data_IF_868607699025
#
_entry.id   IF_868607699025
#
_cell.length_a   1.000
_cell.length_b   1.000
_cell.length_c   1.000
_cell.angle_alpha   90.00
_cell.angle_beta   90.00
_cell.angle_gamma   90.00
#
_symmetry.space_group_name_H-M   'P 1'
#
loop_
_entity.id
_entity.type
_entity.pdbx_description
1 polymer ?
#
# COMPACT_ATOMS: atom_id res chain seq x y z
N UNK A 1 39.06 53.56 5.30
CA UNK A 1 37.88 52.61 5.78
C UNK A 1 38.47 52.69 7.47
N UNK A 2 37.67 53.17 8.78
CA UNK A 2 38.32 53.51 9.80
C UNK A 2 38.41 52.30 10.30
N UNK A 3 38.95 52.12 11.25
CA UNK A 3 39.14 50.53 12.29
C UNK A 3 37.43 50.62 12.94
N UNK A 4 37.57 51.72 13.26
CA UNK A 4 36.29 51.74 14.20
C UNK A 4 34.84 51.25 13.09
N UNK A 5 34.94 51.42 12.26
CA UNK A 5 34.04 51.44 11.05
C UNK A 5 33.76 49.93 11.12
N UNK A 6 35.00 49.62 10.61
CA UNK A 6 34.93 47.74 10.56
C UNK A 6 34.21 47.33 11.25
N UNK A 7 34.54 47.55 12.91
CA UNK A 7 34.28 46.74 13.79
C UNK A 7 32.44 46.88 14.11
N UNK A 8 31.93 48.03 13.39
CA UNK A 8 30.16 48.07 13.94
C UNK A 8 29.61 47.28 12.63
N UNK A 9 30.25 47.21 11.08
CA UNK A 9 29.80 46.37 10.23
C UNK A 9 29.98 44.67 10.76
N UNK A 10 30.95 43.91 11.39
CA UNK A 10 30.93 42.93 11.72
C UNK A 10 30.21 42.76 12.50
N UNK A 11 30.15 43.54 13.77
CA UNK A 11 28.14 43.30 15.00
C UNK A 11 27.59 43.32 13.88
N UNK A 12 27.32 43.88 13.11
CA UNK A 12 25.59 43.36 12.14
C UNK A 12 26.03 42.26 11.30
N UNK A 13 26.78 41.62 11.09
CA UNK A 13 27.16 40.84 10.32
C UNK A 13 27.01 39.02 10.74
N UNK A 14 26.68 38.59 12.22
CA UNK A 14 26.83 37.44 12.90
C UNK A 14 25.18 37.01 12.88
N UNK A 15 24.62 37.16 12.35
CA UNK A 15 23.59 36.63 12.51
C UNK A 15 22.85 35.40 11.16
N UNK A 16 23.75 35.81 10.71
CA UNK A 16 23.10 35.25 9.28
C UNK A 16 24.23 33.81 8.03
N UNK A 17 24.82 33.15 9.20
CA UNK A 17 25.73 32.30 8.45
C UNK A 17 25.71 30.98 9.20
N UNK A 18 24.52 30.63 10.41
CA UNK A 18 24.49 29.52 10.66
C UNK A 18 23.37 28.87 10.12
N UNK A 19 22.52 28.61 8.79
CA UNK A 19 21.39 28.27 8.71
C UNK A 19 22.11 28.18 6.50
N UNK A 20 23.52 27.06 6.25
CA UNK A 20 23.25 27.38 4.99
C UNK A 20 22.95 25.87 4.97
N UNK A 21 22.45 25.16 5.76
CA UNK A 21 21.63 24.01 5.26
C UNK A 21 20.10 23.94 5.54
N UNK A 22 19.32 25.16 4.14
CA UNK A 22 18.12 25.38 3.77
C UNK A 22 18.14 23.99 2.66
N UNK A 23 18.09 22.68 3.62
CA UNK A 23 17.70 21.74 3.13
C UNK A 23 16.19 21.74 2.72
N UNK A 24 15.56 22.27 1.39
CA UNK A 24 13.93 22.42 0.88
C UNK A 24 13.25 22.77 2.34
N UNK A 25 13.22 23.86 2.87
CA UNK A 25 11.93 24.08 3.89
C UNK A 25 11.24 24.67 3.15
N UNK A 26 10.39 23.31 2.28
CA UNK A 26 8.85 23.38 1.82
C UNK A 26 8.02 22.90 2.61
N UNK A 27 6.72 23.55 2.77
CA UNK A 27 6.27 23.10 3.78
C UNK A 27 5.37 21.61 2.86
N UNK A 28 5.32 20.45 3.71
CA UNK A 28 4.64 19.14 2.68
C UNK A 28 3.48 19.39 1.45
N UNK A 29 2.75 20.51 1.70
CA UNK A 29 1.64 20.90 1.46
C UNK A 29 2.19 22.27 -0.27
N UNK A 30 2.74 22.91 -0.20
CA UNK A 30 4.08 23.53 -1.23
C UNK A 30 4.63 22.62 -1.85
N UNK A 31 5.36 21.37 -0.87
CA UNK A 31 6.18 20.25 -2.04
C UNK A 31 5.30 19.44 -2.85
N UNK A 32 4.13 19.50 -2.09
CA UNK A 32 3.28 18.39 -2.91
C UNK A 32 2.23 19.35 -3.98
N UNK A 33 2.29 20.17 -4.14
CA UNK A 33 1.81 21.14 -5.39
C UNK A 33 2.46 21.42 -6.90
N UNK A 34 4.16 21.24 -5.99
CA UNK A 34 5.04 21.22 -7.11
C UNK A 34 5.41 20.10 -7.46
N UNK A 35 5.10 19.00 -6.63
CA UNK A 35 5.41 17.67 -7.68
C UNK A 35 4.64 16.94 -9.21
N UNK A 36 5.59 17.37 -10.35
CA UNK A 36 5.65 17.13 -11.51
C UNK A 36 4.82 16.41 -11.89
N UNK A 37 4.84 15.06 -10.53
CA UNK A 37 3.81 13.75 -11.28
C UNK A 37 2.45 13.95 -11.46
N UNK A 38 1.71 14.64 -10.59
CA UNK A 38 0.55 15.04 -11.18
C UNK A 38 -0.16 16.17 -11.40
N UNK A 39 0.38 16.45 -12.23
CA UNK A 39 0.45 17.68 -13.86
C UNK A 39 -0.77 16.89 -14.52
N UNK A 40 -0.80 16.03 -14.54
CA UNK A 40 -2.16 15.27 -15.64
C UNK A 40 -3.03 14.68 -14.51
N UNK A 41 -3.47 15.08 -13.67
CA UNK A 41 -4.34 15.11 -12.67
C UNK A 41 -5.06 16.23 -12.75
N UNK A 42 -6.69 15.89 -13.13
CA UNK A 42 -7.74 17.25 -13.23
C UNK A 42 -8.47 16.80 -12.13
N UNK A 43 -9.41 17.95 -11.90
CA UNK A 43 -9.88 18.30 -10.94
C UNK A 43 -11.02 17.44 -10.68
N UNK A 44 -11.72 16.97 -12.23
CA UNK A 44 -12.56 15.66 -12.85
C UNK A 44 -11.92 14.50 -12.14
N UNK A 45 -10.65 14.01 -12.01
CA UNK A 45 -10.30 13.09 -11.58
C UNK A 45 -9.88 12.99 -10.41
N UNK A 46 -9.90 14.18 -9.50
CA UNK A 46 -10.15 13.85 -8.00
C UNK A 46 -11.18 13.89 -7.40
N UNK A 47 -12.25 14.76 -7.96
CA UNK A 47 -14.00 14.50 -7.96
C UNK A 47 -14.16 13.00 -7.85
N UNK A 48 -14.01 12.35 -9.15
CA UNK A 48 -14.30 11.05 -9.38
C UNK A 48 -13.52 10.24 -7.94
N UNK A 49 -12.18 10.57 -7.62
CA UNK A 49 -11.68 9.47 -6.68
C UNK A 49 -12.48 9.58 -5.52
N UNK A 50 -12.88 10.62 -5.25
CA UNK A 50 -13.87 11.11 -3.76
C UNK A 50 -14.77 10.48 -4.11
N UNK A 51 -15.80 9.68 -4.80
CA UNK A 51 -17.22 9.04 -5.06
C UNK A 51 -16.59 7.45 -5.01
N UNK A 52 -17.42 7.08 -4.31
CA UNK A 52 -17.82 5.84 -3.81
C UNK A 52 -18.44 4.71 -4.71
N UNK A 53 -17.34 4.01 -5.52
CA UNK A 53 -18.01 3.03 -6.63
C UNK A 53 -19.07 1.75 -6.27
N UNK A 54 -18.67 1.19 -5.27
CA UNK A 54 -19.63 0.31 -4.69
C UNK A 54 -20.57 0.74 -3.54
N UNK A 55 -22.17 -0.09 -4.04
CA UNK A 55 -22.71 -0.30 -2.98
C UNK A 55 -22.65 -0.55 -1.94
N UNK A 56 -23.63 -0.17 -0.71
CA UNK A 56 -23.31 -0.72 0.64
C UNK A 56 -22.95 -2.13 0.97
N UNK A 57 -23.66 -2.67 0.16
CA UNK A 57 -23.73 -3.99 0.13
C UNK A 57 -22.62 -4.92 -0.53
N UNK A 58 -22.14 -4.57 -1.55
CA UNK A 58 -20.54 -4.80 -2.28
C UNK A 58 -19.27 -4.19 -1.46
N UNK A 59 -19.67 -3.09 -0.69
CA UNK A 59 -18.51 -2.68 -0.06
C UNK A 59 -18.38 -3.67 1.40
N UNK A 60 -19.84 -3.59 2.16
CA UNK A 60 -19.62 -4.82 3.23
C UNK A 60 -19.16 -6.19 2.96
N UNK A 61 -19.36 -6.75 1.42
CA UNK A 61 -18.71 -7.86 1.20
C UNK A 61 -17.45 -7.92 0.97
N UNK A 62 -16.97 -6.55 0.19
CA UNK A 62 -15.05 -5.86 0.25
C UNK A 62 -14.60 -6.28 1.58
N UNK A 63 -15.25 -5.59 2.29
CA UNK A 63 -14.67 -5.59 3.97
C UNK A 63 -14.75 -7.16 4.48
N UNK A 64 -15.78 -7.68 4.72
CA UNK A 64 -15.40 -9.27 5.18
C UNK A 64 -14.37 -10.29 4.74
N UNK A 65 -14.78 -9.78 2.91
CA UNK A 65 -13.87 -11.15 1.92
C UNK A 65 -12.34 -10.45 2.55
N UNK A 66 -11.72 -9.35 2.63
CA UNK A 66 -10.65 -8.92 2.79
C UNK A 66 -9.81 -9.29 3.86
N UNK A 67 -10.62 -8.70 5.10
CA UNK A 67 -10.57 -9.24 6.38
C UNK A 67 -10.46 -10.83 6.92
N UNK A 68 -11.19 -11.91 5.70
CA UNK A 68 -11.47 -13.36 5.67
C UNK A 68 -9.86 -13.23 5.13
N UNK A 69 -9.21 -12.73 4.49
CA UNK A 69 -8.30 -13.00 3.21
C UNK A 69 -6.87 -12.68 3.99
N UNK A 70 -6.92 -11.38 4.90
CA UNK A 70 -5.62 -11.15 5.45
C UNK A 70 -6.22 -10.70 6.99
N UNK A 71 -6.61 -11.12 8.22
CA UNK A 71 -7.20 -11.37 9.05
C UNK A 71 -5.74 -10.63 10.24
N UNK A 72 -6.61 -10.32 11.66
CA UNK A 72 -5.54 -9.49 12.16
C UNK A 72 -4.53 -10.96 13.04
N UNK A 73 -3.43 -10.20 13.30
CA UNK A 73 -2.53 -11.39 14.09
C UNK A 73 -1.53 -10.39 15.19
N UNK A 74 -0.70 -11.34 15.32
CA UNK A 74 0.27 -11.04 16.59
C UNK A 74 0.98 -9.37 15.74
N UNK A 75 1.41 -9.49 14.88
CA UNK A 75 2.24 -8.10 14.30
C UNK A 75 1.72 -7.47 13.38
N UNK A 76 0.73 -7.49 13.34
CA UNK A 76 -0.11 -6.38 11.90
C UNK A 76 -1.97 -6.48 12.91
N UNK A 77 -2.24 -5.34 12.12
CA UNK A 77 -3.69 -5.33 12.01
C UNK A 77 -4.55 -6.09 10.53
N UNK A 78 -5.79 -6.07 10.38
CA UNK A 78 -6.16 -6.91 9.69
C UNK A 78 -6.70 -6.02 8.61
N UNK A 79 -6.89 -6.01 6.90
CA UNK A 79 -7.13 -5.39 5.45
C UNK A 79 -7.50 -4.45 5.99
N UNK A 80 -8.70 -4.62 6.81
CA UNK A 80 -9.77 -2.89 7.35
C UNK A 80 -8.35 -2.18 7.93
N UNK A 81 -7.93 -2.51 8.98
CA UNK A 81 -6.67 -1.59 9.76
C UNK A 81 -6.01 -0.67 8.61
N UNK A 82 -5.63 -1.52 7.54
CA UNK A 82 -4.90 -1.04 6.80
C UNK A 82 -5.63 -0.57 5.07
N UNK A 83 -6.98 0.03 5.34
CA UNK A 83 -7.27 0.72 4.46
C UNK A 83 -7.97 0.37 2.98
N UNK A 84 -7.86 -1.58 3.79
CA UNK A 84 -7.82 -1.97 2.03
C UNK A 84 -8.83 -2.07 1.04
N UNK A 85 -10.56 -1.88 2.10
CA UNK A 85 -11.58 -1.63 1.37
C UNK A 85 -12.08 -0.36 0.65
N UNK A 86 -11.34 0.25 1.41
CA UNK A 86 -11.74 1.45 0.58
C UNK A 86 -10.33 1.70 -0.62
N UNK A 87 -8.98 1.39 -0.37
CA UNK A 87 -8.21 1.08 -1.73
C UNK A 87 -8.50 0.43 -2.84
N UNK A 88 -10.02 -0.69 -2.85
CA UNK A 88 -10.34 -1.60 -3.62
C UNK A 88 -11.54 -0.90 -4.08
N UNK A 89 -11.99 -0.33 -3.41
CA UNK A 89 -13.21 1.07 -3.95
C UNK A 89 -12.57 1.76 -4.90
N UNK A 90 -11.79 2.45 -4.56
CA UNK A 90 -10.54 3.36 -5.48
C UNK A 90 -10.29 2.65 -6.39
N UNK A 91 -9.54 1.37 -6.43
CA UNK A 91 -8.90 0.82 -7.41
C UNK A 91 -10.08 0.35 -8.40
N UNK A 92 -11.37 0.00 -8.42
CA UNK A 92 -12.52 0.81 -9.43
C UNK A 92 -12.53 1.99 -10.56
N UNK A 93 -12.50 3.19 -9.73
CA UNK A 93 -12.39 3.92 -10.30
C UNK A 93 -10.85 4.31 -10.81
N UNK A 94 -9.73 4.29 -10.62
CA UNK A 94 -8.70 4.18 -11.16
C UNK A 94 -8.66 3.27 -12.62
N UNK A 95 -9.03 1.89 -12.38
CA UNK A 95 -8.93 1.07 -13.21
C UNK A 95 -9.81 0.05 -13.70
N UNK A 96 -10.93 1.17 -14.23
CA UNK A 96 -12.12 0.99 -15.06
C UNK A 96 -12.81 -1.02 -15.66
N UNK A 97 -11.66 -1.35 -16.02
CA UNK A 97 -11.41 -2.95 -16.38
C UNK A 97 -11.48 -3.63 -15.52
N UNK A 98 -11.80 -3.36 -13.97
CA UNK A 98 -11.49 -4.23 -13.12
C UNK A 98 -13.13 -4.17 -11.98
N UNK A 99 -14.16 -3.62 -12.89
CA UNK A 99 -15.23 -3.50 -12.34
C UNK A 99 -16.07 -4.28 -12.42
N UNK A 100 -16.25 -4.82 -13.73
CA UNK A 100 -16.78 -5.93 -14.05
C UNK A 100 -16.38 -7.30 -13.55
N UNK A 101 -15.86 -7.72 -13.51
CA UNK A 101 -14.52 -8.73 -13.42
C UNK A 101 -15.07 -9.06 -11.63
N UNK A 102 -14.58 -8.13 -10.91
CA UNK A 102 -14.73 -7.48 -9.37
C UNK A 102 -16.78 -7.75 -9.15
N UNK A 103 -17.54 -6.50 -9.61
CA UNK A 103 -18.59 -6.73 -9.35
C UNK A 103 -19.17 -8.38 -9.75
N UNK A 104 -18.60 -8.88 -10.70
CA UNK A 104 -19.49 -10.22 -11.20
C UNK A 104 -19.07 -11.26 -10.06
N UNK A 105 -17.61 -11.39 -9.66
CA UNK A 105 -17.22 -11.94 -8.85
C UNK A 105 -17.77 -12.10 -7.35
N UNK A 106 -18.53 -10.67 -6.55
CA UNK A 106 -19.06 -10.47 -5.60
C UNK A 106 -20.22 -11.02 -5.76
N UNK A 107 -21.52 -11.10 -6.64
CA UNK A 107 -22.15 -11.26 -7.05
C UNK A 107 -22.27 -12.97 -7.21
N UNK A 108 -21.69 -13.38 -7.76
CA UNK A 108 -21.08 -14.97 -7.80
C UNK A 108 -20.97 -15.16 -6.15
N UNK A 109 -20.11 -14.59 -5.43
CA UNK A 109 -20.80 -15.31 -4.35
C UNK A 109 -21.73 -15.11 -3.62
N UNK A 110 -22.44 -14.17 -3.39
CA UNK A 110 -23.69 -13.97 -2.75
C UNK A 110 -24.98 -15.45 -3.63
N UNK A 111 -24.65 -15.94 -4.77
CA UNK A 111 -25.32 -16.15 -5.39
C UNK A 111 -25.21 -18.17 -4.80
N UNK A 112 -24.00 -18.12 -4.57
CA UNK A 112 -23.10 -19.46 -3.88
C UNK A 112 -24.17 -19.60 -2.36
N UNK A 113 -23.30 -18.62 -1.31
CA UNK A 113 -23.85 -18.38 -0.29
C UNK A 113 -25.75 -18.90 -0.58
N UNK A 114 -26.16 -18.38 -1.05
CA UNK A 114 -27.82 -18.38 -1.55
C UNK A 114 -28.54 -19.29 -1.38
N UNK A 115 -27.57 -20.48 -2.61
CA UNK A 115 -27.99 -21.40 -2.61
C UNK A 115 -27.29 -22.46 -1.53
N UNK A 116 -26.34 -22.57 -1.17
CA UNK A 116 -26.00 -23.39 -0.22
C UNK A 116 -26.78 -23.12 1.35
N UNK A 117 -26.57 -22.25 1.71
CA UNK A 117 -27.32 -21.31 2.89
C UNK A 117 -28.14 -20.53 3.08
N UNK A 118 -29.19 -20.42 1.57
CA UNK A 118 -30.31 -19.32 2.02
C UNK A 118 -30.02 -18.25 2.55
N UNK A 119 -28.56 -17.58 2.44
CA UNK A 119 -28.11 -15.99 2.83
C UNK A 119 -27.62 -15.64 1.79
N UNK A 120 -27.25 -14.05 1.78
CA UNK A 120 -25.95 -13.54 1.00
C UNK A 120 -24.35 -14.02 2.76
N UNK A 121 -23.57 -13.71 1.50
CA UNK A 121 -21.94 -13.76 1.93
C UNK A 121 -21.97 -12.95 3.48
N UNK A 122 -22.42 -11.84 3.59
CA UNK A 122 -22.22 -11.24 4.44
C UNK A 122 -23.35 -11.07 5.59
N UNK A 123 -24.30 -12.17 5.60
CA UNK A 123 -25.49 -12.54 6.30
C UNK A 123 -24.99 -14.28 7.13
N UNK A 124 -23.88 -14.78 6.34
CA UNK A 124 -23.42 -15.85 6.59
C UNK A 124 -22.88 -15.86 7.91
N UNK A 125 -22.40 -16.74 8.18
CA UNK A 125 -21.51 -17.14 9.84
C UNK A 125 -20.49 -17.02 9.09
N UNK A 126 -19.65 -17.14 10.08
CA UNK A 126 -17.98 -17.18 9.61
C UNK A 126 -17.73 -18.65 9.35
N UNK A 127 -18.41 -19.60 10.25
CA UNK A 127 -17.89 -20.77 9.24
C UNK A 127 -18.67 -21.38 8.06
N UNK A 128 -19.48 -20.35 7.60
CA UNK A 128 -20.41 -20.41 6.58
C UNK A 128 -19.26 -19.84 5.34
N UNK A 129 -18.91 -18.82 5.66
CA UNK A 129 -18.06 -17.81 4.75
C UNK A 129 -17.17 -18.41 4.06
N UNK A 130 -16.32 -19.32 5.17
CA UNK A 130 -14.53 -20.33 5.05
C UNK A 130 -14.99 -21.12 4.57
N UNK A 131 -16.46 -22.49 4.60
CA UNK A 131 -16.54 -23.26 3.85
C UNK A 131 -16.78 -22.85 2.27
N UNK A 132 -17.51 -21.71 1.93
CA UNK A 132 -17.40 -21.27 0.70
C UNK A 132 -16.23 -20.98 0.23
N UNK A 133 -14.95 -20.28 0.70
CA UNK A 133 -14.23 -19.76 0.44
C UNK A 133 -13.21 -20.65 -0.10
N UNK A 134 -13.22 -21.89 0.84
CA UNK A 134 -12.37 -22.98 0.95
C UNK A 134 -13.23 -23.91 -0.73
N UNK A 135 -13.73 -23.21 -1.45
CA UNK A 135 -14.02 -24.48 -2.51
C UNK A 135 -13.05 -23.53 -3.84
N UNK A 136 -12.92 -22.71 -3.34
CA UNK A 136 -12.29 -21.16 -4.53
C UNK A 136 -10.56 -21.05 -4.16
N UNK A 137 -10.36 -21.25 -3.04
CA UNK A 137 -9.02 -21.01 -2.61
C UNK A 137 -7.77 -21.50 -3.03
N UNK A 138 -8.20 -22.53 -3.61
CA UNK A 138 -7.32 -23.60 -4.14
C UNK A 138 -7.36 -23.97 -5.54
N UNK A 139 -7.09 -23.93 -6.42
CA UNK A 139 -7.24 -23.41 -7.83
C UNK A 139 -6.98 -24.82 -8.32
N UNK A 140 -5.87 -25.78 -7.75
CA UNK A 140 -5.30 -26.90 -8.20
C UNK A 140 -6.60 -28.48 -7.96
N UNK A 141 -7.46 -27.98 -7.06
CA UNK A 141 -8.73 -29.36 -6.31
C UNK A 141 -10.07 -28.40 -6.63
N UNK A 142 -9.95 -27.34 -7.13
CA UNK A 142 -11.70 -26.58 -7.27
C UNK A 142 -12.05 -27.48 -8.39
N UNK A 143 -13.78 -27.56 -8.14
CA UNK A 143 -14.16 -28.48 -9.03
C UNK A 143 -14.27 -27.36 -10.38
N UNK A 144 -14.56 -27.94 -11.60
CA UNK A 144 -14.96 -27.32 -12.74
C UNK A 144 -16.16 -25.88 -12.71
N UNK A 145 -17.30 -26.48 -11.76
CA UNK A 145 -17.95 -25.77 -11.62
C UNK A 145 -17.75 -24.27 -10.34
N UNK A 146 -16.63 -24.64 -9.72
CA UNK A 146 -16.07 -23.36 -9.03
C UNK A 146 -15.56 -22.40 -9.75
N UNK A 147 -15.02 -22.48 -10.81
CA UNK A 147 -13.55 -22.13 -11.68
C UNK A 147 -13.58 -20.53 -11.92
N UNK A 148 -15.21 -20.04 -12.18
CA UNK A 148 -15.53 -18.97 -12.32
C UNK A 148 -15.19 -18.23 -10.62
N UNK A 149 -15.92 -18.71 -9.78
CA UNK A 149 -15.69 -18.20 -8.21
C UNK A 149 -13.49 -18.32 -7.82
N UNK A 150 -12.87 -19.32 -8.51
CA UNK A 150 -11.54 -19.00 -8.32
C UNK A 150 -10.83 -18.18 -8.99
N UNK A 151 -11.35 -18.06 -10.06
CA UNK A 151 -10.81 -16.26 -10.77
C UNK A 151 -11.02 -15.49 -10.35
N UNK A 152 -12.43 -15.23 -9.67
CA UNK A 152 -12.61 -14.21 -8.84
C UNK A 152 -11.44 -13.93 -7.99
N UNK A 153 -11.55 -14.96 -6.80
CA UNK A 153 -11.16 -15.01 -6.04
C UNK A 153 -9.12 -14.47 -5.58
N UNK A 154 -8.93 -15.42 -6.86
CA UNK A 154 -7.54 -15.25 -7.12
C UNK A 154 -7.27 -13.77 -6.87
N UNK A 155 -7.67 -13.15 -8.28
CA UNK A 155 -8.12 -11.32 -8.38
C UNK A 155 -7.86 -10.42 -7.08
N UNK A 156 -9.16 -11.04 -6.86
CA UNK A 156 -9.89 -10.55 -5.15
C UNK A 156 -8.35 -10.50 -3.72
N UNK A 157 -8.02 -11.45 -3.59
CA UNK A 157 -7.07 -11.94 -3.19
C UNK A 157 -5.44 -11.18 -3.33
N UNK A 158 -5.38 -11.02 -4.53
CA UNK A 158 -4.16 -10.06 -5.22
C UNK A 158 -4.04 -8.63 -5.28
N UNK A 159 -5.50 -8.20 -5.23
CA UNK A 159 -6.00 -6.57 -4.65
C UNK A 159 -5.80 -6.66 -3.27
N UNK A 160 -6.14 -7.11 -2.35
CA UNK A 160 -6.33 -7.14 -1.26
C UNK A 160 -4.75 -7.36 -0.71
N UNK A 161 -3.88 -8.26 -1.02
CA UNK A 161 -2.45 -8.01 -0.30
C UNK A 161 -1.97 -7.12 -1.01
N UNK A 162 -2.38 -6.45 -2.51
CA UNK A 162 -1.47 -5.16 -2.91
C UNK A 162 -1.88 -3.66 -2.15
N UNK A 163 -2.75 -4.17 -1.48
CA UNK A 163 -3.86 -2.80 -0.75
C UNK A 163 -2.97 -3.06 1.03
N UNK A 164 -2.52 -4.03 0.98
CA UNK A 164 -2.26 -4.45 2.56
C UNK A 164 -0.83 -3.51 2.34
N UNK A 165 0.12 -4.58 1.60
CA UNK A 165 1.37 -4.68 1.86
C UNK A 165 2.09 -3.26 1.20
N UNK A 166 1.17 -1.92 0.45
CA UNK A 166 1.42 -0.95 0.13
C UNK A 166 1.00 0.22 1.11
N UNK A 167 0.21 -0.28 2.00
CA UNK A 167 -0.14 0.23 3.35
C UNK A 167 1.00 0.74 4.73
N UNK A 168 1.15 1.75 5.28
CA UNK A 168 2.13 1.51 6.27
C UNK A 168 2.08 0.77 6.82
N UNK A 169 0.94 -0.20 7.28
CA UNK A 169 0.48 -1.54 8.45
C UNK A 169 1.84 -2.24 7.76
N UNK A 170 0.97 -2.53 6.71
CA UNK A 170 1.90 -3.89 5.62
C UNK A 170 3.47 -3.61 5.35
N UNK A 171 3.59 -2.03 4.87
CA UNK A 171 5.50 -1.89 5.44
C UNK A 171 5.90 -2.34 6.61
N UNK A 172 5.45 -1.90 7.62
CA UNK A 172 6.06 -1.94 8.83
C UNK A 172 6.18 -3.42 8.85
N UNK A 173 4.54 -4.08 8.74
CA UNK A 173 4.77 -5.33 8.90
C UNK A 173 5.60 -6.87 8.22
N UNK A 174 6.25 -6.12 6.81
CA UNK A 174 7.35 -6.65 5.70
C UNK A 174 8.96 -6.57 6.59
N UNK A 175 8.70 -5.53 7.83
CA UNK A 175 10.02 -4.80 7.71
C UNK A 175 10.46 -4.52 6.92
N UNK A 176 9.97 -3.46 5.86
CA UNK A 176 10.64 -2.87 4.66
C UNK A 176 11.47 -1.77 5.53
N UNK A 177 12.48 -1.59 4.96
CA UNK A 177 13.32 -0.18 5.41
C UNK A 177 13.78 0.89 4.37
N UNK A 178 13.55 0.67 3.47
CA UNK A 178 13.86 1.03 2.10
C UNK A 178 13.31 2.63 1.28
N UNK A 179 12.84 3.15 2.54
CA UNK A 179 12.17 4.89 2.27
C UNK A 179 12.43 5.21 3.81
N UNK A 180 13.74 4.78 4.14
CA UNK A 180 14.43 5.56 5.63
C UNK A 180 15.88 5.91 5.08
N UNK A 181 16.55 7.03 5.34
CA UNK A 181 17.91 7.19 4.91
C UNK A 181 18.64 6.36 6.02
N UNK A 182 19.49 5.69 4.69
CA UNK A 182 20.11 4.99 6.11
C UNK A 182 21.91 5.24 5.26
N UNK A 183 22.59 5.38 6.60
CA UNK A 183 24.13 5.93 5.87
C UNK A 183 24.63 4.54 6.07
N UNK A 184 24.75 4.28 4.40
CA UNK A 184 25.06 2.91 4.09
C UNK A 184 26.71 2.56 3.69
N UNK A 185 27.44 1.80 4.73
CA UNK A 185 28.97 1.69 4.63
C UNK A 185 29.41 1.01 3.58
N UNK A 186 28.72 0.55 2.92
CA UNK A 186 28.84 -0.47 1.46
C UNK A 186 28.46 -2.08 2.02
N UNK A 187 29.10 -3.03 1.02
CA UNK A 187 28.57 -4.43 1.51
C UNK A 187 29.97 -4.72 2.70
N UNK A 188 29.39 -6.08 3.50
CA UNK A 188 30.22 -6.12 4.38
C UNK A 188 31.46 -6.66 4.29
N UNK A 189 32.84 -7.02 4.75
CA UNK A 189 33.92 -7.16 4.60
C UNK A 189 33.94 -8.95 4.17
N UNK A 190 33.25 -9.53 4.91
CA UNK A 190 32.45 -11.00 4.41
C UNK A 190 31.57 -11.47 3.41
N UNK A 191 30.81 -10.42 3.17
CA UNK A 191 30.08 -10.34 1.72
C UNK A 191 31.08 -9.75 0.11
N UNK A 192 31.98 -8.96 0.60
CA UNK A 192 32.75 -8.70 -0.81
C UNK A 192 33.90 -9.92 -0.62
N UNK A 193 34.54 -10.79 0.37
CA UNK A 193 35.35 -11.83 0.28
C UNK A 193 34.33 -13.26 -0.71
N UNK A 194 33.12 -13.48 -0.01
CA UNK A 194 32.10 -14.62 -0.68
C UNK A 194 32.14 -14.66 -1.92
N UNK A 195 32.10 -12.56 -2.56
CA UNK A 195 31.64 -12.70 -4.17
C UNK A 195 33.43 -12.40 -4.74
N UNK A 196 34.53 -12.46 -3.99
CA UNK A 196 35.69 -12.57 -4.86
C UNK A 196 36.24 -10.75 -5.18
N UNK A 197 35.34 -10.09 -4.52
CA UNK A 197 35.77 -8.79 -4.94
C UNK A 197 35.76 -8.15 -3.38
N UNK A 198 36.62 -8.83 -2.84
CA UNK A 198 37.71 -7.98 -1.46
C UNK A 198 38.59 -7.85 -1.91
N UNK A 199 38.85 -5.65 -1.72
CA UNK A 199 39.95 -5.38 -2.50
C UNK A 199 40.98 -5.42 -1.10
N UNK A 200 41.99 -6.29 -2.13
CA UNK A 200 43.39 -6.50 -1.62
C UNK A 200 44.42 -5.53 -0.72
N UNK A 201 43.49 -4.22 -0.63
CA UNK A 201 44.19 -2.66 -0.86
C UNK A 201 44.46 -2.27 0.84
N UNK A 202 43.53 -2.59 1.68
CA UNK A 202 43.39 -2.38 2.98
C UNK A 202 44.06 -3.25 4.17
N UNK A 203 45.03 -4.15 3.80
CA UNK A 203 45.58 -4.91 4.85
C UNK A 203 46.60 -4.46 5.06
N UNK A 204 47.73 -3.28 4.42
CA UNK A 204 48.95 -2.82 5.14
C UNK A 204 48.68 -1.16 5.19
N UNK A 205 47.85 -0.74 6.47
CA UNK A 205 48.69 0.24 7.67
C UNK A 205 48.01 -0.02 9.00
#
# INVERSE_FOLDING_TARGET
MDRRDALKTLSLGTLAASFAMTGCEQAPEEAAKQHKFWKHVTEEDLEKWESQFFTDHEFETVRQLSNLIIPADERSGNAEDAGVPEFIDFMMLDRPQNQTPIRGGLNWLDVQCQKRFNKKFVDCTEQQQKEMLDEIAYPEVASPEMQPGVTFFNRFRDLVASGFWSSKIGIEDIGYMGNQPYDWQGCSHEALEHIGLADKAKANT
#
